data_IF_350250099246
#
_entry.id   IF_350250099246
#
_cell.length_a   1.000
_cell.length_b   1.000
_cell.length_c   1.000
_cell.angle_alpha   90.00
_cell.angle_beta   90.00
_cell.angle_gamma   90.00
#
_symmetry.space_group_name_H-M   'P 1'
#
loop_
_entity.id
_entity.type
_entity.pdbx_description
1 polymer ?
#
# COMPACT_ATOMS: atom_id res chain seq x y z
N UNK A 1 -14.22 -2.61 -10.68
CA UNK A 1 -12.92 -2.53 -10.33
C UNK A 1 -12.70 -1.55 -8.83
N UNK A 2 -11.14 -1.38 -8.37
CA UNK A 2 -11.29 -0.88 -7.01
C UNK A 2 -10.55 0.61 -7.92
N UNK A 3 -10.53 1.50 -7.53
CA UNK A 3 -9.80 2.76 -7.75
C UNK A 3 -8.59 2.98 -6.82
N UNK A 4 -7.52 3.06 -6.99
CA UNK A 4 -6.27 3.66 -6.50
C UNK A 4 -6.05 4.82 -6.85
N UNK A 5 -6.35 5.49 -5.46
CA UNK A 5 -5.81 6.82 -5.78
C UNK A 5 -4.37 7.54 -4.99
N UNK A 6 -3.69 8.33 -5.32
CA UNK A 6 -2.30 8.31 -4.59
C UNK A 6 -2.04 9.81 -4.02
N UNK A 7 -0.90 9.83 -3.06
CA UNK A 7 -0.69 11.28 -2.76
C UNK A 7 -0.05 11.56 -3.45
N UNK A 8 -0.09 13.05 -4.47
CA UNK A 8 0.48 13.43 -5.11
C UNK A 8 2.17 13.47 -4.71
N UNK A 9 2.79 13.30 -3.85
CA UNK A 9 3.88 13.28 -3.21
C UNK A 9 4.83 11.84 -3.37
N UNK A 10 3.97 11.00 -3.65
CA UNK A 10 4.43 9.61 -4.36
C UNK A 10 4.86 9.46 -5.47
N UNK A 11 4.84 10.30 -6.66
CA UNK A 11 5.97 10.78 -7.83
C UNK A 11 7.13 10.67 -7.25
N UNK A 12 7.72 11.30 -6.50
CA UNK A 12 8.82 11.49 -6.21
C UNK A 12 9.34 10.78 -5.31
N UNK A 13 8.40 9.83 -4.24
CA UNK A 13 9.04 8.69 -3.72
C UNK A 13 9.47 7.32 -4.29
N UNK A 14 8.30 7.18 -5.04
CA UNK A 14 8.63 6.76 -5.96
C UNK A 14 9.76 6.48 -7.12
N UNK A 15 10.57 7.32 -7.26
CA UNK A 15 11.52 7.96 -8.29
C UNK A 15 12.90 7.25 -7.84
N UNK A 16 13.02 7.67 -5.73
CA UNK A 16 14.24 7.28 -5.30
C UNK A 16 13.97 5.72 -5.31
N UNK A 17 12.93 4.81 -5.18
CA UNK A 17 12.62 3.60 -4.62
C UNK A 17 13.81 2.88 -5.24
N UNK A 18 14.57 1.72 -4.29
CA UNK A 18 15.06 0.54 -5.50
C UNK A 18 14.04 -0.25 -6.51
N UNK A 19 14.47 -0.29 -7.32
CA UNK A 19 13.38 -1.32 -8.69
C UNK A 19 13.26 -2.53 -7.74
N UNK A 20 13.46 -3.08 -7.11
CA UNK A 20 12.36 -4.18 -6.53
C UNK A 20 11.28 -4.39 -5.92
N UNK A 21 11.40 -2.61 -5.10
CA UNK A 21 10.09 -2.40 -4.35
C UNK A 21 9.20 -1.67 -5.02
N UNK A 22 10.16 -0.71 -6.33
CA UNK A 22 8.26 -0.71 -7.53
C UNK A 22 8.07 -1.75 -8.13
N UNK A 23 8.73 -2.47 -8.39
CA UNK A 23 7.83 -3.62 -9.01
C UNK A 23 7.20 -4.49 -8.02
N UNK A 24 7.38 -4.61 -6.64
CA UNK A 24 6.34 -4.93 -5.44
C UNK A 24 5.52 -4.35 -5.24
N UNK A 25 5.35 -2.95 -5.77
CA UNK A 25 4.25 -1.86 -5.61
C UNK A 25 3.18 -1.38 -6.60
N UNK A 26 4.26 -2.36 -7.86
CA UNK A 26 3.33 -2.33 -9.22
C UNK A 26 2.49 -3.60 -8.69
N UNK A 27 2.86 -4.70 -8.31
CA UNK A 27 2.29 -5.88 -8.05
C UNK A 27 1.07 -5.70 -6.88
N UNK A 28 1.36 -4.61 -6.07
CA UNK A 28 0.53 -4.77 -4.99
C UNK A 28 -1.26 -3.64 -5.49
N UNK A 29 -0.44 -2.63 -6.42
CA UNK A 29 -1.62 -2.17 -7.53
C UNK A 29 -1.97 -2.79 -8.22
N UNK A 30 -2.05 -3.92 -8.74
CA UNK A 30 -2.60 -5.05 -9.98
C UNK A 30 -3.66 -5.60 -8.66
N UNK A 31 -3.15 -6.39 -7.72
CA UNK A 31 -4.04 -6.94 -6.70
C UNK A 31 -5.01 -6.23 -6.10
N UNK A 32 -4.97 -5.20 -5.76
CA UNK A 32 -6.21 -4.13 -5.51
C UNK A 32 -6.87 -3.26 -6.09
N UNK A 33 -5.94 -2.95 -7.33
CA UNK A 33 -7.28 -2.98 -8.40
C UNK A 33 -7.85 -3.64 -9.09
N UNK A 34 -7.93 -5.38 -8.74
CA UNK A 34 -8.65 -6.14 -9.76
C UNK A 34 -9.59 -6.92 -8.68
N UNK A 35 -8.73 -6.97 -7.42
CA UNK A 35 -9.25 -7.97 -6.50
C UNK A 35 -9.96 -7.27 -5.04
N UNK A 36 -9.77 -5.90 -4.83
CA UNK A 36 -10.04 -5.15 -3.82
C UNK A 36 -8.59 -5.19 -2.41
N UNK A 37 -8.58 -4.32 -1.97
CA UNK A 37 -7.38 -4.55 -0.54
C UNK A 37 -7.60 -5.60 0.32
N UNK A 38 -8.76 -6.70 0.21
CA UNK A 38 -8.75 -7.36 1.23
C UNK A 38 -8.09 -8.79 0.60
N UNK A 39 -7.92 -8.50 -1.00
CA UNK A 39 -7.27 -10.16 -1.55
C UNK A 39 -5.63 -10.07 -1.32
N UNK A 40 -5.01 -8.64 -0.27
CA UNK A 40 -3.61 -8.80 -0.36
C UNK A 40 -3.47 -10.04 1.49
N UNK A 41 -4.49 -9.96 1.77
CA UNK A 41 -4.13 -11.25 3.13
C UNK A 41 -3.73 -12.66 2.57
N UNK A 42 -4.44 -12.77 1.33
CA UNK A 42 -3.73 -14.22 0.69
C UNK A 42 -2.74 -14.06 0.07
N UNK A 43 -1.76 -13.14 0.38
CA UNK A 43 -0.30 -13.07 0.27
C UNK A 43 0.51 -12.97 1.08
N UNK A 44 0.88 -13.86 1.87
CA UNK A 44 1.46 -13.40 3.02
C UNK A 44 2.48 -12.88 3.45
N UNK A 45 3.52 -12.85 1.61
CA UNK A 45 4.62 -11.88 1.71
C UNK A 45 4.09 -10.48 2.09
N UNK A 46 3.13 -9.91 1.62
CA UNK A 46 2.58 -8.27 1.89
C UNK A 46 2.73 -8.35 3.22
N UNK A 47 2.63 -9.02 4.33
CA UNK A 47 2.08 -8.74 6.01
C UNK A 47 0.75 -7.78 6.11
N UNK A 48 -0.55 -7.60 5.06
CA UNK A 48 -0.95 -6.98 5.26
C UNK A 48 -1.75 -6.43 6.91
N UNK A 49 -1.58 -5.28 7.37
CA UNK A 49 -2.12 -5.30 8.89
C UNK A 49 -3.16 -3.62 9.02
N UNK A 50 -3.66 -3.40 9.78
CA UNK A 50 -4.24 -2.52 10.50
C UNK A 50 -3.64 -1.98 11.39
N UNK A 51 -3.56 -0.63 11.05
CA UNK A 51 -2.27 0.48 12.10
C UNK A 51 -3.06 0.76 13.40
N UNK A 52 -2.50 1.32 14.56
CA UNK A 52 -2.89 1.74 15.42
C UNK A 52 -2.84 3.05 16.05
N UNK A 53 -3.14 3.47 17.24
CA UNK A 53 -2.53 4.65 17.42
C UNK A 53 -2.72 5.78 16.68
N UNK A 54 -1.95 6.71 16.52
CA UNK A 54 -2.05 7.81 15.67
C UNK A 54 -2.38 7.38 14.10
N UNK A 55 -2.25 6.33 13.86
CA UNK A 55 -2.46 5.71 12.40
C UNK A 55 -3.81 4.71 11.95
N UNK A 56 -4.28 5.03 13.12
CA UNK A 56 -5.70 4.29 13.73
C UNK A 56 -6.62 4.73 12.21
N UNK A 57 -6.74 3.85 11.44
CA UNK A 57 -7.94 3.69 10.45
C UNK A 57 -7.25 3.62 8.97
N UNK A 58 -5.80 3.16 8.97
CA UNK A 58 -4.82 3.18 7.98
C UNK A 58 -4.57 1.71 7.70
N UNK A 59 -3.84 1.24 6.94
CA UNK A 59 -3.27 0.00 7.02
C UNK A 59 -2.05 0.12 6.33
N UNK A 60 -1.56 -1.00 6.67
CA UNK A 60 0.45 -1.15 5.49
C UNK A 60 0.09 -2.69 5.32
N UNK A 61 1.12 -2.49 4.43
CA UNK A 61 1.66 -3.80 3.59
C UNK A 61 3.24 -3.62 3.48
N UNK A 62 4.04 -5.11 3.78
CA UNK A 62 5.07 -4.85 3.33
C UNK A 62 5.65 -4.91 1.63
N UNK A 63 6.59 -3.73 0.80
CA UNK A 63 7.12 -4.08 -0.08
C UNK A 63 8.13 -4.91 -0.13
N UNK A 64 9.18 -5.02 0.91
CA UNK A 64 10.55 -5.77 1.06
C UNK A 64 10.47 -5.28 2.76
N UNK A 65 11.47 -6.03 3.63
CA UNK A 65 11.76 -6.04 4.81
C UNK A 65 11.86 -4.49 5.43
N UNK A 66 12.21 -3.31 3.94
CA UNK A 66 12.87 -2.34 4.84
C UNK A 66 11.26 -1.38 4.43
N UNK A 67 10.90 -1.36 2.97
CA UNK A 67 9.51 -0.31 2.68
C UNK A 67 8.41 -0.78 2.73
N UNK A 68 7.33 -0.20 2.93
CA UNK A 68 6.13 0.04 3.80
C UNK A 68 4.75 0.51 2.57
N UNK A 69 4.00 0.01 2.04
CA UNK A 69 2.92 1.28 1.29
C UNK A 69 2.07 1.15 2.56
N UNK A 70 1.48 3.07 3.26
CA UNK A 70 0.42 3.13 3.88
C UNK A 70 -1.06 3.24 3.26
N UNK A 71 -2.13 2.85 3.23
CA UNK A 71 -3.23 3.19 3.08
C UNK A 71 -3.87 3.06 3.44
N UNK A 72 -5.25 3.92 3.09
CA UNK A 72 -6.49 4.13 3.83
C UNK A 72 -7.88 3.47 2.59
N UNK A 73 -8.99 2.32 3.09
CA UNK A 73 -9.72 1.84 2.25
C UNK A 73 -10.98 3.07 2.33
N UNK A 74 -11.52 2.87 1.38
CA UNK A 74 -12.57 4.10 1.50
C UNK A 74 -13.85 3.30 0.63
N UNK A 75 -14.52 2.15 1.50
CA UNK A 75 -15.82 1.45 0.95
C UNK A 75 -16.80 1.91 -0.16
N UNK A 76 -17.16 2.68 0.37
CA UNK A 76 -18.68 3.25 -0.13
C UNK A 76 -18.13 3.99 -1.79
N UNK A 77 -17.20 4.11 -2.16
CA UNK A 77 -16.78 4.52 -3.54
C UNK A 77 -15.32 3.51 -3.99
N UNK A 78 -15.31 2.28 -3.26
CA UNK A 78 -14.26 1.28 -3.76
C UNK A 78 -13.40 1.88 -4.30
N UNK A 79 -12.31 2.60 -3.73
CA UNK A 79 -11.20 3.56 -3.86
C UNK A 79 -10.35 2.88 -2.44
N UNK A 80 -8.86 3.36 -3.09
CA UNK A 80 -7.90 2.90 -1.48
C UNK A 80 -7.38 4.36 -1.97
N UNK A 81 -6.97 4.84 -1.03
CA UNK A 81 -6.05 5.70 -0.98
C UNK A 81 -4.64 5.72 -0.27
N UNK A 82 -4.14 5.40 -1.20
CA UNK A 82 -1.87 5.18 -0.97
C UNK A 82 -1.80 6.66 -0.45
N UNK A 83 -1.30 6.57 1.16
CA UNK A 83 -1.05 7.81 1.73
C UNK A 83 0.85 8.04 1.58
N UNK A 84 1.24 7.28 1.62
CA UNK A 84 2.83 6.53 1.48
C UNK A 84 3.54 5.66 1.19
N UNK A 85 5.08 5.43 0.92
CA UNK A 85 5.56 4.27 0.95
C UNK A 85 6.70 4.98 2.03
N UNK A 86 6.89 4.10 2.70
CA UNK A 86 8.12 4.66 3.70
C UNK A 86 9.27 3.29 4.46
N UNK A 87 10.14 3.69 4.30
CA UNK A 87 11.22 2.56 5.53
C UNK A 87 10.42 2.46 6.62
N UNK A 88 10.02 1.06 6.66
CA UNK A 88 9.57 0.41 8.38
C UNK A 88 10.62 0.96 9.64
N UNK A 89 10.53 1.11 10.06
CA UNK A 89 11.00 1.45 11.30
C UNK A 89 11.15 0.51 12.26
N UNK A 90 11.92 -0.14 13.13
CA UNK A 90 11.74 -0.31 13.83
C UNK A 90 12.30 -0.22 15.31
#
# INVERSE_FOLDING_TARGET
>A
MWHIREHHKLDKVIAKLPLQVVKKNELWKNIVFRHGPDKLREFPGFHDEKLKGDLEGQRSSRLNIQYRVIYSIEKEVVSVYVIDITPHKY
#
